data_IF_673160601167
#
_entry.id   IF_673160601167
#
_cell.length_a   1.000
_cell.length_b   1.000
_cell.length_c   1.000
_cell.angle_alpha   90.00
_cell.angle_beta   90.00
_cell.angle_gamma   90.00
#
_symmetry.space_group_name_H-M   'P 1'
#
loop_
_entity.id
_entity.type
_entity.pdbx_description
1 polymer ?
#
# COMPACT_ATOMS: atom_id res chain seq x y z
N UNK A 1 17.85 -6.83 15.04
CA UNK A 1 17.30 -5.81 15.08
C UNK A 1 17.77 -4.94 13.70
N UNK A 2 17.23 -5.19 12.77
CA UNK A 2 17.64 -5.24 11.63
C UNK A 2 17.08 -4.86 10.42
N UNK A 3 16.01 -5.44 9.85
CA UNK A 3 14.63 -5.49 9.56
C UNK A 3 13.27 -4.95 9.71
N UNK A 4 13.67 -4.25 10.90
CA UNK A 4 12.29 -3.20 11.31
C UNK A 4 12.98 -1.79 10.42
N UNK A 5 14.40 -1.48 11.21
CA UNK A 5 14.75 -0.34 10.30
C UNK A 5 14.93 -0.18 9.37
N UNK A 6 15.70 -1.25 8.79
CA UNK A 6 15.72 -1.13 6.87
C UNK A 6 14.02 -0.84 6.37
N UNK A 7 13.16 -1.38 6.96
CA UNK A 7 11.75 -1.24 6.58
C UNK A 7 11.34 0.30 6.76
N UNK A 8 11.66 0.76 8.16
CA UNK A 8 11.09 2.12 7.95
C UNK A 8 12.05 3.24 6.94
N UNK A 9 13.31 2.60 7.13
CA UNK A 9 14.08 3.56 6.08
C UNK A 9 13.47 3.53 4.97
N UNK A 10 13.33 2.52 4.49
CA UNK A 10 12.64 1.99 2.48
C UNK A 10 11.44 2.82 2.34
N UNK A 11 10.47 2.84 3.24
CA UNK A 11 9.18 3.77 3.50
C UNK A 11 9.71 5.58 3.41
N UNK A 12 10.69 5.91 4.72
CA UNK A 12 11.05 7.11 4.89
C UNK A 12 11.43 8.04 3.58
N UNK A 13 12.60 6.75 2.78
CA UNK A 13 12.98 7.63 1.68
C UNK A 13 12.08 7.24 0.22
N UNK A 14 11.10 6.93 0.47
CA UNK A 14 9.88 6.22 -0.65
C UNK A 14 10.77 5.38 -1.94
N UNK A 15 11.36 4.48 -1.69
CA UNK A 15 11.64 3.57 -2.52
C UNK A 15 11.39 2.77 -3.42
N UNK A 16 9.85 2.56 -2.63
CA UNK A 16 9.38 1.70 -3.63
C UNK A 16 7.28 2.59 -3.23
N UNK A 17 6.43 2.21 -4.27
CA UNK A 17 5.26 2.63 -4.51
C UNK A 17 4.19 2.15 -3.35
N UNK A 18 3.32 2.35 -3.34
CA UNK A 18 2.72 2.37 -1.31
C UNK A 18 2.14 0.64 -1.62
N UNK A 19 1.79 0.47 -3.09
CA UNK A 19 1.20 -0.89 -3.05
C UNK A 19 2.55 -1.89 -2.93
N UNK A 20 3.23 -1.70 -3.40
CA UNK A 20 4.73 -2.33 -3.08
C UNK A 20 4.98 -2.72 -1.86
N UNK A 21 4.93 -1.54 -1.19
CA UNK A 21 5.50 -1.27 -0.09
C UNK A 21 4.36 -2.33 0.99
N UNK A 22 3.05 -1.98 1.20
CA UNK A 22 2.32 -3.01 1.67
C UNK A 22 2.50 -4.46 1.32
N UNK A 23 2.90 -4.50 0.29
CA UNK A 23 2.65 -6.17 0.14
C UNK A 23 4.27 -6.48 0.80
N UNK A 24 5.28 -6.39 0.64
CA UNK A 24 6.60 -6.35 0.90
C UNK A 24 6.41 -6.83 2.85
N UNK A 25 5.23 -5.63 3.51
CA UNK A 25 5.00 -5.73 4.80
C UNK A 25 4.12 -6.63 5.21
N UNK A 26 3.36 -7.36 4.29
CA UNK A 26 2.38 -8.44 4.12
C UNK A 26 3.19 -10.04 4.21
N UNK A 27 4.37 -10.16 3.20
CA UNK A 27 5.05 -11.09 3.36
C UNK A 27 6.00 -11.22 4.97
N UNK A 28 6.93 -9.94 5.00
CA UNK A 28 7.48 -10.34 6.06
C UNK A 28 6.89 -10.65 7.81
N UNK A 29 5.57 -9.93 7.64
CA UNK A 29 4.46 -10.35 9.03
C UNK A 29 3.78 -11.76 8.55
N UNK A 30 3.65 -12.47 7.46
CA UNK A 30 3.34 -13.61 6.84
C UNK A 30 4.15 -14.59 7.39
N UNK A 31 5.68 -14.41 7.44
CA UNK A 31 7.02 -15.50 7.48
C UNK A 31 7.17 -15.01 9.36
N UNK A 32 6.74 -14.32 9.79
CA UNK A 32 6.91 -13.56 11.30
C UNK A 32 8.02 -13.12 11.57
N UNK A 33 8.69 -12.67 10.53
CA UNK A 33 10.21 -11.69 10.51
C UNK A 33 9.74 -10.32 11.48
N UNK A 34 9.15 -9.75 11.06
CA UNK A 34 8.25 -8.60 11.98
C UNK A 34 7.56 -8.54 13.07
N UNK A 35 6.93 -8.68 14.14
CA UNK A 35 5.81 -8.90 14.43
C UNK A 35 4.29 -7.78 14.74
N UNK A 36 3.32 -8.07 15.17
CA UNK A 36 1.86 -7.38 15.06
C UNK A 36 2.07 -6.10 14.95
N UNK A 37 2.81 -5.72 16.22
CA UNK A 37 3.18 -3.92 16.79
C UNK A 37 4.48 -2.95 15.21
N UNK A 38 5.44 -4.36 15.45
CA UNK A 38 5.85 -3.65 14.19
C UNK A 38 4.93 -3.34 12.60
N UNK A 39 4.14 -4.59 12.24
CA UNK A 39 3.62 -4.44 11.06
C UNK A 39 2.55 -3.12 10.77
N UNK A 40 1.56 -3.10 12.10
CA UNK A 40 0.97 -2.25 12.55
C UNK A 40 1.45 -0.86 11.97
N UNK A 41 2.64 -0.59 12.57
CA UNK A 41 3.62 0.85 12.53
C UNK A 41 3.81 1.16 11.45
N UNK A 42 4.45 0.56 10.85
CA UNK A 42 4.98 0.54 9.25
C UNK A 42 4.23 0.86 8.33
N UNK A 43 2.88 -0.28 8.94
CA UNK A 43 1.44 0.19 7.71
C UNK A 43 1.12 1.70 7.66
N UNK A 44 0.88 2.15 9.00
CA UNK A 44 0.30 3.35 9.15
C UNK A 44 1.26 4.23 8.64
N UNK A 45 2.41 4.32 8.81
CA UNK A 45 3.94 5.00 7.57
C UNK A 45 3.33 5.03 6.32
N UNK A 46 3.26 3.94 5.79
CA UNK A 46 2.74 3.39 4.47
C UNK A 46 1.73 4.16 3.98
N UNK A 47 0.54 4.07 4.98
CA UNK A 47 -0.52 4.89 4.61
C UNK A 47 -1.38 6.25 5.53
N UNK A 48 -0.46 7.11 6.07
CA UNK A 48 -0.22 7.82 6.89
C UNK A 48 -2.40 8.28 6.54
N UNK A 49 -2.54 8.34 8.00
CA UNK A 49 -4.03 9.41 7.88
C UNK A 49 -4.04 9.94 8.13
N UNK A 50 -3.58 11.00 7.10
CA UNK A 50 -3.80 12.58 6.45
C UNK A 50 -5.00 12.66 6.02
N UNK A 51 -6.08 13.26 6.52
CA UNK A 51 -7.09 13.80 6.12
C UNK A 51 -7.09 14.27 4.38
N UNK A 52 -8.41 13.15 4.51
CA UNK A 52 -8.75 13.66 2.70
C UNK A 52 -8.88 15.27 2.45
N UNK A 53 -7.61 15.67 1.69
CA UNK A 53 -7.15 16.82 0.95
C UNK A 53 -6.46 16.44 -0.51
N UNK A 54 -7.66 16.33 -1.57
CA UNK A 54 -7.54 16.71 -3.15
C UNK A 54 -6.38 16.65 -3.68
N UNK A 55 -6.44 15.41 -4.51
CA UNK A 55 -5.78 15.29 -5.50
C UNK A 55 -5.30 14.46 -6.15
N UNK A 56 -6.27 13.83 -6.99
CA UNK A 56 -6.03 12.72 -8.72
C UNK A 56 -6.17 11.74 -8.43
N UNK A 57 -7.80 11.46 -8.30
CA UNK A 57 -8.28 10.16 -9.37
C UNK A 57 -8.44 10.65 -10.42
N UNK A 58 -6.91 10.05 -11.02
CA UNK A 58 -7.46 9.33 -12.59
C UNK A 58 -8.02 7.52 -12.76
N UNK A 59 -9.10 7.93 -12.45
CA UNK A 59 -9.60 6.37 -13.02
C UNK A 59 -9.22 6.62 -14.77
N UNK A 60 -8.88 5.84 -15.57
CA UNK A 60 -9.46 5.17 -16.35
C UNK A 60 -9.22 3.84 -16.74
N UNK A 61 -10.55 2.98 -16.00
CA UNK A 61 -10.67 1.90 -17.27
C UNK A 61 -12.12 1.83 -17.84
N UNK A 62 -11.98 3.25 -18.64
CA UNK A 62 -13.17 2.68 -20.07
C UNK A 62 -12.71 2.15 -21.05
N UNK A 63 -13.14 0.92 -21.27
CA UNK A 63 -13.88 0.40 -22.34
C UNK A 63 -13.68 -1.11 -21.91
N UNK A 64 -14.90 -1.79 -22.00
CA UNK A 64 -16.39 -1.65 -23.08
C UNK A 64 -17.07 -2.93 -22.20
N UNK A 65 -18.25 -2.48 -21.60
CA UNK A 65 -19.46 -3.66 -21.82
C UNK A 65 -21.12 -2.75 -22.39
N UNK A 66 -20.96 -2.93 -23.52
CA UNK A 66 -22.48 -2.53 -24.50
C UNK A 66 -23.30 -3.46 -24.07
N UNK A 67 -24.25 -2.79 -23.93
CA UNK A 67 -25.70 -4.21 -22.81
C UNK A 67 -26.94 -4.39 -23.85
N UNK A 68 -26.76 -5.84 -23.84
CA UNK A 68 -27.93 -6.07 -24.09
C UNK A 68 -29.00 -5.87 -25.44
N UNK A 69 -29.09 -6.76 -26.74
CA UNK A 69 -30.77 -7.40 -26.80
C UNK A 69 -31.92 -6.35 -26.62
N UNK A 70 -32.66 -6.64 -27.51
CA UNK A 70 -33.57 -6.06 -27.60
C UNK A 70 -34.05 -4.84 -28.81
N UNK A 71 -34.72 -4.74 -29.65
CA UNK A 71 -35.78 -4.75 -30.71
C UNK A 71 -36.05 -5.69 -31.99
#
# INVERSE_FOLDING_TARGET
>A
MILYDLLKNLIDNNYYEKEDMNNKLNVFYTFNQIDMEQYSELMARVNPAAKEDAGNQELNVEDTIEKAITQ
#
